data_IF_462409959890
#
_entry.id   IF_462409959890
#
_cell.length_a   1.000
_cell.length_b   1.000
_cell.length_c   1.000
_cell.angle_alpha   90.00
_cell.angle_beta   90.00
_cell.angle_gamma   90.00
#
_symmetry.space_group_name_H-M   'P 1'
#
loop_
_entity.id
_entity.type
_entity.pdbx_description
1 polymer ?
#
# COMPACT_ATOMS: atom_id res chain seq x y z
N UNK A 1 -20.92 -19.65 -3.34
CA UNK A 1 -20.36 -19.04 -2.08
C UNK A 1 -21.37 -19.61 -1.03
N UNK A 2 -21.07 -19.91 0.37
CA UNK A 2 -21.92 -19.45 1.35
C UNK A 2 -22.20 -18.74 2.16
N UNK A 3 -22.70 -18.24 2.64
CA UNK A 3 -23.43 -17.09 3.42
C UNK A 3 -22.94 -17.52 5.11
N UNK A 4 -21.79 -16.53 5.36
CA UNK A 4 -21.46 -17.14 6.62
C UNK A 4 -22.35 -16.89 8.15
N UNK A 5 -23.43 -16.54 8.08
CA UNK A 5 -24.39 -16.52 8.83
C UNK A 5 -25.46 -17.62 8.73
N UNK A 6 -25.73 -17.92 8.19
CA UNK A 6 -26.90 -18.98 7.82
C UNK A 6 -26.08 -20.43 6.74
N UNK A 7 -25.49 -20.35 6.24
CA UNK A 7 -24.84 -21.50 5.15
C UNK A 7 -25.54 -21.30 4.00
N UNK A 8 -26.59 -20.46 3.84
CA UNK A 8 -27.29 -20.51 2.38
C UNK A 8 -26.13 -19.80 1.30
N UNK A 9 -26.72 -20.08 -0.02
CA UNK A 9 -26.15 -19.11 -1.26
C UNK A 9 -25.89 -17.68 -0.86
N UNK A 10 -24.73 -17.24 -1.18
CA UNK A 10 -24.38 -15.80 -1.39
C UNK A 10 -23.96 -15.03 -2.74
N UNK A 11 -24.13 -14.25 -2.94
CA UNK A 11 -23.47 -13.49 -4.36
C UNK A 11 -22.48 -12.57 -3.40
N UNK A 12 -21.63 -12.23 -4.28
CA UNK A 12 -20.69 -11.19 -4.11
C UNK A 12 -21.12 -9.48 -4.45
N UNK A 13 -21.60 -8.67 -3.90
CA UNK A 13 -22.03 -7.28 -3.86
C UNK A 13 -21.03 -6.26 -4.24
N UNK A 14 -19.88 -6.28 -4.85
CA UNK A 14 -19.04 -5.22 -4.90
C UNK A 14 -18.39 -4.73 -3.37
N UNK A 15 -17.30 -4.01 -3.34
CA UNK A 15 -16.73 -3.86 -1.93
C UNK A 15 -16.47 -4.48 -1.01
N UNK A 16 -16.21 -6.07 -1.03
CA UNK A 16 -15.87 -7.59 -0.19
C UNK A 16 -17.05 -7.50 0.39
N UNK A 17 -18.25 -7.07 0.07
CA UNK A 17 -19.09 -7.42 1.13
C UNK A 17 -20.09 -8.49 -0.10
N UNK A 18 -20.52 -9.65 1.18
CA UNK A 18 -21.32 -10.99 0.34
C UNK A 18 -22.84 -10.53 0.90
N UNK A 19 -23.76 -10.56 -0.19
CA UNK A 19 -24.99 -10.82 -0.33
C UNK A 19 -25.68 -12.10 -0.20
N UNK A 20 -26.68 -12.74 0.98
CA UNK A 20 -27.14 -14.23 1.22
C UNK A 20 -28.23 -13.76 0.41
N UNK A 21 -28.22 -14.61 -0.64
CA UNK A 21 -29.99 -14.83 -1.16
C UNK A 21 -31.11 -15.46 -0.20
N UNK A 22 -30.74 -16.20 0.69
CA UNK A 22 -31.85 -16.98 1.46
C UNK A 22 -31.81 -16.29 2.90
N UNK A 23 -30.87 -15.11 3.38
CA UNK A 23 -30.87 -14.64 4.54
C UNK A 23 -31.25 -13.62 4.48
N UNK A 24 -31.12 -12.25 3.03
CA UNK A 24 -30.94 -10.85 2.62
C UNK A 24 -30.42 -10.32 3.30
N UNK A 25 -29.33 -11.35 4.61
CA UNK A 25 -27.97 -10.47 5.11
C UNK A 25 -26.47 -10.25 4.69
N UNK A 26 -26.14 -8.49 4.38
CA UNK A 26 -24.96 -9.06 4.27
C UNK A 26 -24.09 -8.59 5.49
N UNK A 27 -22.84 -9.62 4.81
CA UNK A 27 -21.61 -9.70 5.66
C UNK A 27 -20.33 -9.23 5.44
N UNK A 28 -19.53 -8.83 6.50
CA UNK A 28 -18.44 -8.12 6.60
C UNK A 28 -17.05 -8.68 6.40
N UNK A 29 -16.30 -8.30 5.96
CA UNK A 29 -15.06 -8.91 5.69
C UNK A 29 -14.15 -9.81 6.96
N UNK A 30 -14.13 -9.23 8.00
CA UNK A 30 -14.36 -10.09 9.14
C UNK A 30 -14.91 -11.53 9.83
N UNK A 31 -15.67 -11.16 9.64
CA UNK A 31 -16.86 -12.39 9.76
C UNK A 31 -16.85 -13.42 8.06
N UNK A 32 -16.66 -12.75 7.28
CA UNK A 32 -16.17 -13.83 5.84
C UNK A 32 -14.88 -14.32 6.26
N UNK A 33 -13.93 -13.94 6.38
CA UNK A 33 -12.56 -14.58 6.56
C UNK A 33 -12.69 -15.59 7.97
N UNK A 34 -12.52 -15.02 9.01
CA UNK A 34 -13.03 -16.30 9.79
C UNK A 34 -13.83 -17.27 9.61
N UNK A 35 -15.39 -17.26 8.78
CA UNK A 35 -15.87 -18.69 8.34
C UNK A 35 -14.89 -19.37 7.42
N UNK A 36 -14.45 -18.60 6.32
CA UNK A 36 -13.26 -19.10 5.25
C UNK A 36 -12.49 -19.91 6.34
N UNK A 37 -11.64 -19.52 7.14
CA UNK A 37 -10.65 -19.88 8.14
C UNK A 37 -11.17 -21.49 8.42
N UNK A 38 -12.40 -21.31 9.40
CA UNK A 38 -12.97 -22.83 10.09
C UNK A 38 -13.06 -23.46 9.07
N UNK A 39 -14.42 -23.17 7.46
CA UNK A 39 -14.16 -24.13 6.73
C UNK A 39 -12.94 -24.83 6.09
N UNK A 40 -12.21 -24.04 5.95
CA UNK A 40 -10.41 -24.20 5.34
C UNK A 40 -10.28 -25.50 6.40
N UNK A 41 -9.94 -25.31 7.26
CA UNK A 41 -9.51 -26.20 8.82
C UNK A 41 -10.59 -27.05 8.80
N UNK A 42 -11.57 -27.60 8.34
CA UNK A 42 -12.35 -28.52 8.33
C UNK A 42 -12.35 -29.26 7.27
N UNK A 43 -11.91 -28.84 5.75
CA UNK A 43 -11.79 -28.96 5.14
C UNK A 43 -10.47 -29.64 5.09
N UNK A 44 -9.57 -29.30 5.40
CA UNK A 44 -7.61 -29.69 5.30
C UNK A 44 -7.65 -30.80 6.75
N UNK A 45 -8.77 -31.11 7.72
CA UNK A 45 -8.26 -32.76 8.59
C UNK A 45 -7.52 -31.97 9.24
N UNK A 46 -7.33 -31.01 9.40
CA UNK A 46 -6.25 -29.81 10.45
C UNK A 46 -6.40 -30.93 11.85
N UNK A 47 -5.60 -31.29 12.76
CA UNK A 47 -5.67 -31.46 14.37
C UNK A 47 -5.14 -30.68 14.81
N UNK A 48 -4.41 -29.61 14.40
CA UNK A 48 -4.51 -28.59 15.06
C UNK A 48 -4.19 -26.89 14.72
N UNK A 49 -4.55 -26.35 15.59
CA UNK A 49 -5.40 -24.92 15.43
C UNK A 49 -3.68 -24.17 14.68
N UNK A 50 -3.91 -23.10 13.95
CA UNK A 50 -2.68 -22.30 13.44
C UNK A 50 -2.26 -22.10 14.41
N UNK A 51 -1.40 -21.04 14.68
CA UNK A 51 -0.39 -20.23 15.90
C UNK A 51 -1.40 -18.99 15.53
N UNK A 52 -1.40 -18.31 16.83
CA UNK A 52 -2.49 -16.90 16.83
C UNK A 52 -1.87 -15.71 15.47
N UNK A 53 -2.29 -15.11 14.73
CA UNK A 53 -2.44 -14.19 13.63
C UNK A 53 -2.28 -14.97 12.52
N UNK A 54 -1.92 -16.46 12.14
CA UNK A 54 -1.69 -16.89 11.00
C UNK A 54 -2.97 -17.78 10.75
N UNK A 55 -2.63 -17.70 9.40
CA UNK A 55 -4.16 -18.62 8.43
C UNK A 55 -3.38 -19.95 8.05
N UNK A 56 -4.22 -20.80 7.72
CA UNK A 56 -4.00 -21.85 7.09
C UNK A 56 -3.73 -21.59 5.90
N UNK A 57 -2.73 -21.86 4.84
CA UNK A 57 -2.15 -21.58 3.74
C UNK A 57 -2.68 -23.46 2.85
N UNK A 58 -2.10 -24.64 3.53
CA UNK A 58 -2.59 -25.84 3.15
C UNK A 58 -2.04 -26.66 4.44
N UNK A 59 -2.30 -27.88 4.08
CA UNK A 59 -2.21 -29.36 4.83
C UNK A 59 -1.83 -30.14 4.00
N UNK A 60 -0.60 -31.13 4.64
CA UNK A 60 0.32 -32.24 3.82
C UNK A 60 -0.36 -33.24 4.87
N UNK A 61 -0.86 -34.51 4.82
CA UNK A 61 -1.01 -35.10 5.25
C UNK A 61 -0.58 -37.02 4.62
N UNK A 62 0.41 -37.29 5.70
CA UNK A 62 0.94 -38.93 5.17
C UNK A 62 0.18 -39.37 6.31
N UNK A 63 -0.68 -41.34 5.62
CA UNK A 63 -0.67 -41.79 6.14
C UNK A 63 -0.49 -43.14 6.08
N UNK A 64 -0.38 -44.18 6.62
CA UNK A 64 0.12 -45.50 6.95
C UNK A 64 -0.77 -46.25 5.87
N UNK A 65 0.05 -47.76 5.81
CA UNK A 65 -0.58 -48.74 4.77
C UNK A 65 -1.97 -49.19 5.70
N UNK A 66 -2.03 -48.79 7.08
CA UNK A 66 -3.32 -49.35 7.62
C UNK A 66 -4.00 -47.71 7.69
N UNK A 67 -4.08 -47.01 7.01
CA UNK A 67 -4.61 -45.71 6.78
C UNK A 67 -4.82 -44.91 7.93
N UNK A 68 -4.02 -45.10 8.76
CA UNK A 68 -3.85 -44.12 9.99
C UNK A 68 -3.21 -43.04 9.69
N UNK A 69 -3.22 -41.80 10.77
CA UNK A 69 -2.68 -40.55 10.27
C UNK A 69 -1.21 -40.85 10.93
N UNK A 70 -0.17 -40.53 10.64
CA UNK A 70 1.21 -40.86 10.24
C UNK A 70 2.07 -39.44 10.55
N UNK A 71 1.63 -38.27 10.40
CA UNK A 71 1.99 -36.81 10.24
C UNK A 71 1.48 -36.38 9.78
N UNK A 72 1.16 -34.63 9.93
CA UNK A 72 0.39 -34.00 9.17
C UNK A 72 1.28 -32.42 9.26
N UNK A 73 1.79 -31.79 8.30
CA UNK A 73 2.11 -30.80 8.32
C UNK A 73 0.80 -29.57 8.03
N UNK A 74 1.21 -28.50 8.95
CA UNK A 74 0.15 -27.27 7.97
C UNK A 74 0.78 -26.42 7.97
N UNK A 75 0.76 -25.63 6.70
CA UNK A 75 1.50 -24.57 6.25
C UNK A 75 0.55 -23.31 6.50
N UNK A 76 1.25 -22.34 7.11
CA UNK A 76 0.69 -21.34 7.56
C UNK A 76 1.31 -19.88 7.19
N UNK A 77 0.29 -19.36 6.77
CA UNK A 77 1.01 -18.03 6.21
C UNK A 77 0.45 -16.60 7.42
N UNK A 78 1.21 -15.66 7.58
CA UNK A 78 1.11 -14.43 8.23
C UNK A 78 -0.57 -13.33 7.96
N UNK A 79 -1.08 -13.25 8.74
CA UNK A 79 -2.91 -12.74 8.96
C UNK A 79 -2.38 -11.81 7.36
N UNK A 80 -3.28 -11.25 6.48
CA UNK A 80 -3.56 -9.75 6.29
C UNK A 80 -3.13 -8.28 6.92
N UNK A 81 -3.80 -8.89 8.12
CA UNK A 81 -3.62 -7.59 9.28
C UNK A 81 -1.74 -7.53 9.79
N UNK A 82 -1.45 -8.59 10.10
CA UNK A 82 -0.14 -8.97 10.04
C UNK A 82 0.62 -8.01 9.71
N UNK A 83 0.36 -8.34 7.68
CA UNK A 83 1.11 -8.06 6.97
C UNK A 83 0.98 -6.45 7.12
N UNK A 84 0.03 -5.89 6.94
CA UNK A 84 -0.48 -4.58 7.23
C UNK A 84 0.27 -3.72 8.51
N UNK A 85 -0.12 -4.54 9.19
CA UNK A 85 0.80 -3.66 10.53
C UNK A 85 2.61 -3.70 10.52
N UNK A 86 2.74 -4.71 9.98
CA UNK A 86 4.39 -4.73 9.38
C UNK A 86 4.94 -3.93 8.46
N UNK A 87 4.32 -3.70 7.90
CA UNK A 87 4.42 -2.28 6.82
C UNK A 87 4.23 -0.98 7.24
N UNK A 88 3.18 -0.81 8.30
CA UNK A 88 2.96 0.26 8.90
C UNK A 88 4.06 1.09 9.58
N UNK A 89 4.15 -0.21 10.20
CA UNK A 89 5.74 -0.01 11.59
C UNK A 89 7.13 -0.26 10.89
N UNK A 90 7.15 -0.42 9.24
CA UNK A 90 8.42 -0.06 8.76
C UNK A 90 8.34 0.99 8.07
N UNK A 91 7.15 2.02 7.82
CA UNK A 91 7.05 2.68 7.13
C UNK A 91 7.27 4.23 8.26
N UNK A 92 6.60 3.75 9.85
CA UNK A 92 7.25 4.65 10.73
C UNK A 92 8.56 4.93 11.13
N UNK A 93 9.15 3.99 10.89
CA UNK A 93 10.51 3.46 10.72
C UNK A 93 11.25 3.87 10.04
N UNK A 94 11.15 4.26 9.25
CA UNK A 94 11.63 4.86 7.81
C UNK A 94 11.43 6.81 7.80
N UNK A 95 10.28 7.06 8.23
CA UNK A 95 9.60 8.26 8.62
C UNK A 95 10.07 8.89 9.81
N UNK A 96 10.67 8.08 10.90
CA UNK A 96 11.27 8.33 12.15
C UNK A 96 12.75 8.82 12.13
N UNK A 97 13.09 8.41 10.99
CA UNK A 97 14.90 9.08 10.61
C UNK A 97 14.79 10.53 9.98
N UNK A 98 13.55 10.92 9.97
CA UNK A 98 13.75 12.08 8.91
C UNK A 98 13.60 13.18 9.78
N UNK A 99 14.34 14.19 9.64
CA UNK A 99 14.90 15.57 10.22
C UNK A 99 13.46 16.56 10.02
N UNK A 100 13.18 17.04 11.22
CA UNK A 100 12.09 18.05 11.26
C UNK A 100 12.53 19.05 10.24
N UNK A 101 11.03 19.47 9.81
CA UNK A 101 11.47 20.31 8.42
C UNK A 101 12.10 22.07 10.08
N UNK A 102 12.59 22.59 9.36
CA UNK A 102 13.01 23.94 10.17
C UNK A 102 11.93 25.08 9.38
N UNK A 103 11.80 25.60 11.20
CA UNK A 103 11.18 26.81 11.13
C UNK A 103 11.59 28.04 9.56
N UNK A 104 10.87 28.86 8.84
CA UNK A 104 11.65 28.92 7.69
C UNK A 104 10.77 30.68 8.43
N UNK A 105 11.34 32.12 7.81
CA UNK A 105 10.98 33.03 7.74
C UNK A 105 9.52 33.39 7.22
N UNK A 106 8.42 33.90 7.10
CA UNK A 106 7.77 34.15 6.24
C UNK A 106 7.75 34.45 5.32
N UNK A 107 7.30 33.92 4.11
CA UNK A 107 7.51 34.30 3.02
C UNK A 107 6.94 35.74 2.56
N UNK A 108 7.58 36.90 2.02
CA UNK A 108 7.46 38.15 2.00
C UNK A 108 5.87 38.39 1.06
N UNK A 109 5.44 39.34 0.77
CA UNK A 109 4.12 39.49 0.49
C UNK A 109 3.29 38.47 -0.66
N UNK A 110 2.33 37.65 -0.05
CA UNK A 110 1.57 36.87 -0.73
C UNK A 110 0.04 37.30 -1.33
N UNK A 111 -0.32 36.71 -2.24
CA UNK A 111 -1.66 36.94 -2.47
C UNK A 111 -2.75 36.04 -2.14
N UNK A 112 -3.61 36.93 -1.20
CA UNK A 112 -4.54 35.75 -0.23
C UNK A 112 -5.55 35.26 -0.94
N UNK A 113 -6.07 36.07 -1.69
CA UNK A 113 -6.98 35.28 -2.58
C UNK A 113 -6.72 34.27 -3.94
N UNK A 114 -5.59 33.92 -4.08
CA UNK A 114 -5.06 33.12 -4.65
C UNK A 114 -4.40 31.30 -4.09
N UNK A 115 -4.99 30.55 -4.62
CA UNK A 115 -4.34 29.26 -4.33
C UNK A 115 -3.82 28.62 -5.52
N UNK A 116 -2.37 27.80 -5.24
CA UNK A 116 -1.31 27.10 -6.42
C UNK A 116 -1.87 25.62 -5.61
N UNK A 117 -2.01 25.18 -7.01
CA UNK A 117 -1.71 23.39 -7.05
C UNK A 117 -0.95 22.50 -7.64
N UNK A 118 -0.20 21.48 -7.30
CA UNK A 118 0.61 21.29 -7.95
C UNK A 118 0.57 19.55 -7.58
N UNK A 119 -0.20 19.05 -8.83
CA UNK A 119 -0.63 17.76 -9.04
C UNK A 119 0.73 16.83 -9.60
N UNK A 120 0.46 15.86 -9.12
CA UNK A 120 1.53 14.56 -8.93
C UNK A 120 1.01 13.96 -9.56
N UNK A 121 1.25 12.90 -10.53
CA UNK A 121 0.55 11.54 -11.38
C UNK A 121 1.17 10.71 -11.14
N UNK A 122 1.32 9.56 -10.70
CA UNK A 122 1.65 8.57 -11.39
C UNK A 122 3.22 8.26 -10.84
N UNK A 123 3.71 8.64 -9.73
CA UNK A 123 5.14 8.46 -9.25
C UNK A 123 5.78 7.38 -9.94
N UNK A 124 5.22 5.90 -9.48
CA UNK A 124 5.77 5.40 -9.37
C UNK A 124 7.26 5.16 -8.69
N UNK A 125 7.49 6.07 -7.49
CA UNK A 125 8.50 5.64 -7.02
C UNK A 125 8.84 4.27 -6.30
N UNK A 126 9.88 3.67 -6.90
CA UNK A 126 10.29 2.17 -6.41
C UNK A 126 10.34 1.23 -8.01
N UNK A 127 10.01 1.75 -9.05
CA UNK A 127 9.53 1.36 -9.93
C UNK A 127 11.40 1.13 -10.35
N UNK A 128 11.62 0.44 -11.74
CA UNK A 128 13.23 -0.12 -12.39
C UNK A 128 12.65 -0.16 -14.04
N UNK A 129 13.38 0.60 -14.34
CA UNK A 129 13.57 0.56 -15.73
C UNK A 129 14.74 0.12 -16.56
N UNK A 130 14.64 -0.77 -17.67
CA UNK A 130 15.47 -1.05 -17.99
C UNK A 130 15.69 -0.44 -19.51
N UNK A 131 16.61 0.12 -19.93
CA UNK A 131 17.20 1.01 -21.52
C UNK A 131 16.53 0.27 -22.24
N UNK A 132 17.48 -0.62 -22.32
CA UNK A 132 16.98 -1.67 -23.52
C UNK A 132 16.12 -2.62 -24.19
N UNK A 133 15.08 -2.52 -22.64
CA UNK A 133 13.80 -3.22 -22.63
C UNK A 133 12.31 -1.78 -23.45
N UNK A 134 12.82 -0.79 -22.59
CA UNK A 134 11.76 0.40 -22.46
C UNK A 134 12.34 1.17 -23.18
N UNK A 135 13.35 1.66 -23.13
CA UNK A 135 14.13 3.43 -24.10
C UNK A 135 14.89 3.79 -23.22
N UNK A 136 13.97 4.06 -21.92
CA UNK A 136 14.58 5.11 -21.04
C UNK A 136 15.12 4.16 -19.49
N UNK A 137 15.87 5.11 -19.06
CA UNK A 137 16.03 4.22 -17.35
C UNK A 137 15.22 4.60 -16.39
N UNK A 138 15.18 3.86 -16.02
CA UNK A 138 13.92 4.74 -14.14
C UNK A 138 14.74 3.51 -13.46
N UNK A 139 15.20 4.48 -12.67
CA UNK A 139 15.57 3.85 -11.08
C UNK A 139 14.77 4.53 -9.29
N UNK A 140 15.24 4.82 -8.70
CA UNK A 140 14.82 5.63 -7.28
C UNK A 140 15.91 6.99 -7.27
N UNK A 141 16.66 6.74 -7.49
CA UNK A 141 17.73 7.73 -7.78
C UNK A 141 17.53 9.16 -8.93
N UNK A 142 16.72 8.46 -10.20
CA UNK A 142 16.01 9.09 -11.68
C UNK A 142 14.32 9.68 -10.99
N UNK A 143 13.96 9.23 -10.15
CA UNK A 143 12.59 9.53 -9.89
C UNK A 143 13.23 10.40 -8.79
N UNK A 144 13.92 10.24 -7.87
CA UNK A 144 13.89 11.24 -6.61
C UNK A 144 14.33 13.05 -7.35
N UNK A 145 15.55 12.42 -8.54
CA UNK A 145 15.91 13.97 -9.22
C UNK A 145 15.05 14.64 -9.88
N UNK A 146 14.41 13.56 -10.42
CA UNK A 146 12.99 14.10 -11.50
C UNK A 146 12.04 14.70 -11.00
N UNK A 147 11.38 14.08 -9.99
CA UNK A 147 10.43 14.91 -9.17
C UNK A 147 10.70 15.88 -8.59
N UNK A 148 11.43 16.00 -7.54
CA UNK A 148 12.03 17.29 -7.22
C UNK A 148 12.71 18.14 -7.89
N UNK A 149 13.10 18.10 -8.85
CA UNK A 149 13.18 19.42 -10.18
C UNK A 149 12.20 19.57 -10.73
N UNK A 150 11.11 18.72 -10.96
CA UNK A 150 9.42 19.09 -11.78
C UNK A 150 8.79 20.75 -10.57
N UNK A 151 9.27 19.52 -9.27
CA UNK A 151 8.40 20.13 -8.37
C UNK A 151 9.02 21.54 -7.74
N UNK A 152 10.41 21.48 -7.91
CA UNK A 152 11.00 23.14 -7.81
C UNK A 152 10.63 23.75 -8.78
N UNK A 153 10.71 23.54 -9.97
CA UNK A 153 10.42 24.29 -11.53
C UNK A 153 9.03 25.19 -11.61
N UNK A 154 7.84 24.03 -11.26
CA UNK A 154 7.26 24.35 -11.44
C UNK A 154 6.03 25.53 -10.00
N UNK A 155 6.63 25.14 -8.93
CA UNK A 155 7.34 26.21 -7.55
C UNK A 155 8.19 27.89 -8.05
N UNK A 156 9.08 27.68 -8.75
CA UNK A 156 9.60 28.87 -9.38
C UNK A 156 8.53 29.73 -10.37
N UNK A 157 8.17 28.93 -11.21
CA UNK A 157 7.19 29.63 -11.75
C UNK A 157 5.89 30.16 -11.44
N UNK A 158 5.34 29.76 -10.40
CA UNK A 158 3.83 29.81 -9.68
C UNK A 158 4.23 31.43 -9.22
N UNK A 159 2.83 32.28 -9.06
CA UNK A 159 2.82 32.98 -8.17
C UNK A 159 3.07 32.94 -6.56
N UNK A 160 3.02 33.91 -6.01
CA UNK A 160 3.29 34.22 -4.48
C UNK A 160 2.08 33.69 -3.97
N UNK A 161 0.59 32.83 -3.92
CA UNK A 161 0.09 32.95 -3.14
C UNK A 161 0.18 32.43 -1.62
N UNK A 162 -1.05 32.81 -0.89
CA UNK A 162 -0.82 32.27 0.51
C UNK A 162 -1.02 31.45 0.72
N UNK A 163 -1.93 30.58 -0.53
CA UNK A 163 -1.92 29.03 0.24
C UNK A 163 -1.47 28.08 -0.84
N UNK A 164 -1.09 26.76 -0.55
CA UNK A 164 -0.60 25.68 -2.10
C UNK A 164 -1.32 24.59 -1.76
N UNK A 165 -1.54 23.86 -2.66
CA UNK A 165 -1.52 22.49 -2.12
C UNK A 165 -0.62 21.21 -3.67
N UNK A 166 -0.02 20.33 -2.69
CA UNK A 166 0.60 18.96 -3.70
C UNK A 166 -0.53 18.09 -3.64
N UNK A 167 -0.48 17.41 -4.47
CA UNK A 167 -1.67 16.53 -4.49
C UNK A 167 -0.86 14.92 -5.43
N UNK A 168 -0.84 14.44 -4.33
CA UNK A 168 -0.30 12.90 -5.35
C UNK A 168 -2.18 12.34 -5.81
N UNK A 169 -2.23 11.83 -7.09
CA UNK A 169 -3.38 11.57 -8.07
C UNK A 169 -3.61 9.98 -7.94
N UNK A 170 -2.32 9.75 -6.88
CA UNK A 170 -2.23 8.11 -6.83
C UNK A 170 -0.92 7.49 -7.39
N UNK A 171 -0.82 6.14 -7.36
CA UNK A 171 0.62 5.63 -7.50
C UNK A 171 1.53 5.83 -7.63
N UNK A 172 1.48 6.80 -6.24
CA UNK A 172 3.17 7.23 -5.48
C UNK A 172 3.69 6.21 -5.76
N UNK A 173 3.76 5.11 -4.81
CA UNK A 173 4.55 3.98 -4.66
C UNK A 173 4.20 3.36 -5.46
N UNK A 174 5.30 2.00 -6.29
CA UNK A 174 5.11 1.50 -7.01
C UNK A 174 4.93 -0.02 -6.92
N UNK A 175 4.99 -0.14 -5.63
CA UNK A 175 4.44 -1.26 -4.91
C UNK A 175 4.04 -1.61 -3.33
N UNK A 176 3.19 -2.19 -2.97
CA UNK A 176 2.20 -1.68 -1.54
C UNK A 176 2.26 -2.75 -0.91
N UNK A 177 3.44 -3.81 -1.28
CA UNK A 177 4.05 -5.46 -0.14
C UNK A 177 5.34 -5.09 0.08
N UNK A 178 5.54 -6.25 0.61
CA UNK A 178 7.48 -6.33 1.09
C UNK A 178 7.82 -7.01 -0.36
N UNK A 179 6.96 -8.15 -0.63
CA UNK A 179 7.46 -8.36 -2.31
C UNK A 179 7.02 -7.21 -3.19
N UNK A 180 7.50 -7.34 -4.47
CA UNK A 180 6.97 -5.96 -5.24
C UNK A 180 6.29 -7.16 -6.66
N UNK A 181 4.77 -7.39 -5.85
CA UNK A 181 3.67 -7.76 -6.56
C UNK A 181 2.80 -6.71 -6.99
N UNK A 182 2.17 -6.67 -7.71
CA UNK A 182 0.31 -6.26 -7.97
C UNK A 182 -0.23 -6.86 -6.85
N UNK A 183 -1.15 -6.08 -5.72
CA UNK A 183 -2.35 -6.79 -4.47
C UNK A 183 -3.01 -7.38 -4.99
N UNK A 184 -3.70 -6.90 -6.40
CA UNK A 184 -4.88 -7.94 -6.34
C UNK A 184 -4.58 -8.89 -7.99
N UNK A 185 -3.50 -9.22 -8.24
CA UNK A 185 -3.35 -10.18 -9.30
C UNK A 185 -2.17 -11.08 -9.45
N UNK A 186 -1.18 -10.34 -8.09
CA UNK A 186 0.35 -10.67 -8.39
C UNK A 186 1.39 -10.85 -9.18
N UNK A 187 0.70 -9.85 -10.48
CA UNK A 187 2.11 -9.82 -10.83
C UNK A 187 3.10 -9.49 -10.34
N UNK A 188 4.54 -10.09 -10.27
CA UNK A 188 5.71 -9.68 -10.37
C UNK A 188 5.99 -8.55 -11.32
N UNK A 189 6.66 -7.33 -10.68
CA UNK A 189 6.96 -5.89 -10.79
C UNK A 189 8.29 -5.87 -10.60
N UNK A 190 8.91 -5.03 -11.78
CA UNK A 190 10.05 -4.39 -11.59
C UNK A 190 10.71 -3.63 -10.63
N UNK A 191 11.59 -3.90 -9.91
CA UNK A 191 11.50 -2.90 -8.34
C UNK A 191 13.01 -2.68 -8.39
N UNK A 192 13.19 -1.40 -7.92
CA UNK A 192 14.72 -1.05 -7.27
C UNK A 192 14.35 -0.97 -5.82
N UNK A 193 15.24 -2.25 -5.49
CA UNK A 193 15.37 -2.24 -3.90
C UNK A 193 14.32 -3.07 -3.18
N UNK A 194 14.47 -2.73 -2.25
CA UNK A 194 13.86 -3.40 -1.01
C UNK A 194 12.38 -2.42 -0.95
N UNK A 195 11.71 -2.61 -0.37
CA UNK A 195 9.93 -1.87 0.11
C UNK A 195 10.82 -0.59 1.26
N UNK A 196 11.56 -0.95 2.07
CA UNK A 196 11.92 0.32 3.24
C UNK A 196 12.70 0.87 2.85
N UNK A 197 13.88 0.96 1.48
CA UNK A 197 14.47 1.89 0.50
C UNK A 197 13.35 2.65 -0.14
N UNK A 198 12.25 2.30 -0.60
CA UNK A 198 11.60 2.68 -1.59
C UNK A 198 10.90 3.51 -0.69
N UNK A 199 10.33 3.39 0.21
CA UNK A 199 9.30 4.15 1.53
C UNK A 199 10.13 5.43 1.81
N UNK A 200 11.45 5.07 2.13
CA UNK A 200 12.37 6.13 2.24
C UNK A 200 12.76 7.46 1.05
N UNK A 201 12.79 7.11 0.30
CA UNK A 201 13.21 7.73 -1.18
C UNK A 201 12.29 8.66 -0.93
N UNK A 202 10.61 7.96 -1.48
CA UNK A 202 9.58 8.82 -1.28
C UNK A 202 8.84 9.79 -0.62
N UNK A 203 9.34 9.42 0.59
CA UNK A 203 9.13 10.46 2.09
C UNK A 203 9.94 11.20 1.85
N UNK A 204 11.56 11.37 1.17
CA UNK A 204 12.14 11.99 1.12
C UNK A 204 11.91 13.11 0.11
N UNK A 205 11.36 12.61 -1.26
CA UNK A 205 10.67 13.54 -2.40
C UNK A 205 9.73 14.04 -1.60
N UNK A 206 9.02 13.65 -1.12
CA UNK A 206 7.22 14.58 -0.78
C UNK A 206 8.16 15.52 0.19
N UNK A 207 8.78 15.37 1.31
CA UNK A 207 9.15 16.54 2.01
C UNK A 207 9.97 17.29 1.39
N UNK A 208 10.72 17.72 -0.11
CA UNK A 208 11.41 18.22 -0.73
C UNK A 208 10.49 19.21 -1.63
N UNK A 209 9.57 18.69 -2.02
CA UNK A 209 8.29 19.06 -2.81
C UNK A 209 7.27 20.51 -1.24
N UNK A 210 7.71 19.90 -0.58
CA UNK A 210 6.92 20.45 0.39
C UNK A 210 7.87 21.36 0.73
N UNK A 211 8.97 21.53 1.41
CA UNK A 211 10.21 22.64 1.62
C UNK A 211 10.24 23.65 -0.03
N UNK A 212 9.66 23.40 -1.06
CA UNK A 212 10.26 23.87 -2.16
C UNK A 212 8.66 24.74 -2.22
N UNK A 213 7.40 24.40 -2.37
CA UNK A 213 6.17 24.65 -2.13
C UNK A 213 6.33 26.18 -0.85
N UNK A 214 6.77 25.83 0.63
CA UNK A 214 6.83 26.18 1.46
C UNK A 214 7.94 27.29 1.52
N UNK A 215 9.16 27.46 0.73
CA UNK A 215 9.69 28.52 0.24
C UNK A 215 8.95 29.52 -0.51
N UNK A 216 7.74 29.43 -0.88
CA UNK A 216 7.11 30.52 -1.55
C UNK A 216 5.48 30.75 -1.39
N UNK A 217 4.93 29.89 -0.93
CA UNK A 217 4.08 30.08 0.04
C UNK A 217 3.46 29.81 1.04
N UNK A 218 2.43 30.86 1.95
CA UNK A 218 2.84 30.59 3.53
C UNK A 218 2.01 29.67 4.23
N UNK A 219 1.45 28.45 3.54
CA UNK A 219 0.93 27.66 4.06
C UNK A 219 0.74 26.17 2.79
N UNK A 220 1.31 25.37 3.10
CA UNK A 220 0.82 24.27 2.50
C UNK A 220 0.26 22.94 2.57
N UNK A 221 -0.59 22.66 1.92
CA UNK A 221 -1.26 21.03 2.43
C UNK A 221 -0.89 20.11 1.71
N UNK A 222 -0.29 18.60 1.65
CA UNK A 222 -0.50 17.69 1.11
C UNK A 222 -1.76 16.95 1.08
N UNK A 223 -2.36 15.84 -0.32
CA UNK A 223 -3.27 15.57 -0.34
C UNK A 223 -2.81 14.49 -0.86
N UNK A 224 -2.75 13.00 -0.57
CA UNK A 224 -2.47 11.40 -1.03
C UNK A 224 -4.42 11.03 -1.49
N UNK A 225 -4.05 10.58 -2.63
CA UNK A 225 -5.15 10.16 -3.32
C UNK A 225 -4.68 8.36 -3.66
N UNK A 226 -5.55 7.32 -3.25
CA UNK A 226 -4.52 6.26 -3.12
C UNK A 226 -4.89 5.96 -4.46
N UNK A 227 -3.91 4.63 -4.81
CA UNK A 227 -3.75 4.37 -6.43
C UNK A 227 -4.52 2.86 -6.14
N UNK A 228 -4.51 2.58 -7.73
CA UNK A 228 -5.58 1.29 -7.96
C UNK A 228 -4.47 -0.09 -7.72
#
# INVERSE_FOLDING_TARGET
MLCPKCGGRAVGSGAGRVLCRDCGKTSNGPEREARARQVALERAGSVFPPPEGHTVKGVSTLYGPDGELRAQWVKTDTSEAERRAGLEALAEAAISKLPRLKARPAVGRTLPALGVGYPIGDAHVGMLSWPAETGEAWDLEIAERIQCSAVAALTEAAPRAESSVIVSLGDWFHYDALEPVTTRSGHVLDADGRYAKMIAVGMRIMRQCVESALAKHDRVRVVCVPGN
#
